data_IF_869670435002
#
_entry.id   IF_869670435002
#
_cell.length_a   1.000
_cell.length_b   1.000
_cell.length_c   1.000
_cell.angle_alpha   90.00
_cell.angle_beta   90.00
_cell.angle_gamma   90.00
#
_symmetry.space_group_name_H-M   'P 1'
#
loop_
_entity.id
_entity.type
_entity.pdbx_description
1 polymer ?
#
# COMPACT_ATOMS: atom_id res chain seq x y z
N UNK A 1 21.89 -17.30 56.24
CA UNK A 1 22.26 -15.94 56.86
C UNK A 1 22.56 -14.72 55.81
N UNK A 2 22.54 -13.62 56.40
CA UNK A 2 22.97 -12.57 56.07
C UNK A 2 22.22 -11.29 55.07
N UNK A 3 21.37 -10.82 55.34
CA UNK A 3 20.82 -9.63 54.54
C UNK A 3 21.73 -8.64 54.39
N UNK A 4 21.44 -8.17 53.32
CA UNK A 4 21.90 -6.40 52.81
C UNK A 4 20.95 -5.30 52.31
N UNK A 5 20.88 -4.72 53.13
CA UNK A 5 19.57 -3.95 53.05
C UNK A 5 20.39 -2.53 52.15
N UNK A 6 20.62 -2.27 51.02
CA UNK A 6 20.84 -0.81 51.03
C UNK A 6 20.23 0.19 50.66
N UNK A 7 19.89 0.94 51.60
CA UNK A 7 18.69 2.32 51.39
C UNK A 7 19.58 3.39 50.11
N UNK A 8 19.09 3.90 49.41
CA UNK A 8 19.32 4.95 48.70
C UNK A 8 18.12 5.72 48.76
N UNK A 9 18.80 7.44 49.04
CA UNK A 9 18.71 8.51 49.58
C UNK A 9 18.11 8.98 48.70
N UNK A 10 16.62 9.54 48.77
CA UNK A 10 16.68 10.60 47.84
C UNK A 10 16.76 12.06 48.27
N UNK A 11 17.59 12.89 47.63
CA UNK A 11 17.64 14.29 47.48
C UNK A 11 16.77 15.18 46.66
N UNK A 12 15.77 15.68 46.62
CA UNK A 12 15.01 16.10 46.08
C UNK A 12 15.40 17.78 46.40
N UNK A 13 15.81 18.34 45.46
CA UNK A 13 15.99 19.62 44.93
C UNK A 13 14.69 20.76 44.59
N UNK A 14 14.11 21.27 45.66
CA UNK A 14 12.81 22.12 45.11
C UNK A 14 13.68 23.48 44.65
N UNK A 15 13.69 23.77 43.06
CA UNK A 15 14.34 25.04 42.60
C UNK A 15 12.92 25.37 42.50
N UNK A 16 12.58 26.75 43.19
CA UNK A 16 12.46 27.80 42.57
C UNK A 16 12.47 28.97 41.66
N UNK A 17 11.52 29.26 40.72
CA UNK A 17 11.72 29.87 39.63
C UNK A 17 10.48 30.36 39.42
N UNK A 18 11.33 31.98 39.74
CA UNK A 18 10.30 32.86 39.57
C UNK A 18 9.40 33.42 38.50
N UNK A 19 8.45 33.56 38.21
CA UNK A 19 7.37 33.97 36.91
C UNK A 19 7.62 35.08 36.89
N UNK A 20 8.27 35.52 35.84
CA UNK A 20 8.12 36.82 35.20
C UNK A 20 6.82 37.02 34.18
N UNK A 21 5.81 37.62 34.62
CA UNK A 21 5.19 37.98 33.25
C UNK A 21 5.84 38.23 32.33
N UNK A 22 5.76 37.81 31.23
CA UNK A 22 5.99 38.77 29.75
C UNK A 22 4.48 38.57 29.14
N UNK A 23 3.99 39.39 28.80
CA UNK A 23 2.85 39.79 28.16
C UNK A 23 3.47 39.48 26.38
N UNK A 24 3.99 38.24 25.68
CA UNK A 24 3.98 37.92 24.45
C UNK A 24 2.87 37.71 23.35
N UNK A 25 2.05 38.65 22.58
CA UNK A 25 1.03 38.87 21.73
C UNK A 25 0.66 37.53 21.34
N UNK A 26 -0.05 37.30 21.08
CA UNK A 26 -0.70 35.77 20.16
C UNK A 26 -0.01 35.94 18.70
N UNK A 27 1.17 35.72 18.41
CA UNK A 27 1.30 34.99 17.43
C UNK A 27 0.69 34.31 16.77
N UNK A 28 -0.50 34.76 16.46
CA UNK A 28 -1.43 33.83 15.37
C UNK A 28 -0.12 33.30 14.14
N UNK A 29 0.23 31.56 14.09
CA UNK A 29 0.68 30.73 13.06
C UNK A 29 -0.02 30.65 12.33
N UNK A 30 0.24 31.80 11.11
CA UNK A 30 -0.33 32.10 9.62
C UNK A 30 0.12 30.38 9.26
N UNK A 31 -0.40 29.40 8.87
CA UNK A 31 -0.14 28.17 8.35
C UNK A 31 -0.48 29.05 6.79
N UNK A 32 0.69 29.30 6.09
CA UNK A 32 0.71 29.63 4.89
C UNK A 32 0.36 27.99 4.23
N UNK A 33 -0.68 28.31 3.21
CA UNK A 33 -1.45 27.34 2.40
C UNK A 33 -0.31 26.54 2.24
N UNK A 34 0.23 25.39 1.79
CA UNK A 34 1.21 24.63 1.14
C UNK A 34 0.42 25.08 -0.16
N UNK A 35 1.30 25.46 -1.11
CA UNK A 35 1.04 25.79 -2.41
C UNK A 35 1.01 24.99 -3.34
N UNK A 36 -0.78 24.95 -3.60
CA UNK A 36 -1.54 24.36 -4.35
C UNK A 36 -0.67 24.39 -5.70
N UNK A 37 -0.55 22.77 -6.64
CA UNK A 37 -0.10 22.80 -7.96
C UNK A 37 -1.07 23.35 -8.38
N UNK A 38 -0.37 24.27 -9.69
CA UNK A 38 -0.95 24.70 -10.66
C UNK A 38 -1.90 24.24 -11.13
N UNK A 39 -3.35 24.49 -11.99
CA UNK A 39 -4.09 23.57 -12.21
C UNK A 39 -3.77 23.14 -13.13
N UNK A 40 -3.11 23.27 -14.11
CA UNK A 40 -2.86 22.71 -15.72
C UNK A 40 -2.07 21.69 -15.32
N UNK A 41 -0.91 21.58 -14.35
CA UNK A 41 0.12 20.85 -14.27
C UNK A 41 -0.93 19.82 -13.24
N UNK A 42 -1.51 19.48 -12.46
CA UNK A 42 -2.76 19.18 -11.97
C UNK A 42 -3.73 18.19 -13.09
N UNK A 43 -3.75 18.80 -13.86
CA UNK A 43 -4.69 17.99 -15.57
C UNK A 43 -3.86 17.01 -16.40
N UNK A 44 -2.38 17.35 -16.55
CA UNK A 44 -1.58 16.38 -17.33
C UNK A 44 -1.09 15.32 -15.94
N UNK A 45 -1.03 15.86 -15.30
CA UNK A 45 -0.52 14.46 -14.47
C UNK A 45 -2.12 13.36 -14.32
N UNK A 46 -3.24 13.90 -14.01
CA UNK A 46 -4.24 13.17 -14.24
C UNK A 46 -4.78 12.08 -15.03
N UNK A 47 -4.21 13.25 -16.50
CA UNK A 47 -4.59 12.45 -17.57
C UNK A 47 -3.08 11.27 -17.54
N UNK A 48 -1.65 11.85 -17.38
CA UNK A 48 -0.82 10.19 -17.13
C UNK A 48 -0.92 9.57 -16.22
N UNK A 49 -1.48 9.86 -15.30
CA UNK A 49 -1.70 8.36 -14.29
C UNK A 49 -2.94 7.36 -14.89
N UNK A 50 -3.74 8.24 -15.23
CA UNK A 50 -5.38 7.57 -15.68
C UNK A 50 -4.43 6.65 -16.73
N UNK A 51 -3.62 7.42 -18.25
CA UNK A 51 -3.00 6.60 -19.23
C UNK A 51 -1.73 5.32 -18.44
N UNK A 52 -1.33 5.32 -17.38
CA UNK A 52 -0.38 4.55 -16.91
C UNK A 52 -1.16 3.53 -15.84
N UNK A 53 -2.34 3.59 -15.55
CA UNK A 53 -3.36 2.35 -14.96
C UNK A 53 -3.36 1.89 -15.67
N UNK A 54 -4.20 2.29 -17.29
CA UNK A 54 -5.29 1.46 -18.25
C UNK A 54 -3.77 0.67 -18.80
N UNK A 55 -2.79 1.26 -18.82
CA UNK A 55 -1.73 0.50 -19.53
C UNK A 55 -1.31 -0.94 -18.76
N UNK A 56 -1.01 -0.21 -17.63
CA UNK A 56 -0.42 -1.19 -16.40
C UNK A 56 -1.56 -2.65 -16.27
N UNK A 57 -2.77 -2.32 -16.20
CA UNK A 57 -3.83 -3.29 -16.24
C UNK A 57 -4.11 -4.52 -17.45
N UNK A 58 -3.68 -3.59 -18.37
CA UNK A 58 -4.20 -4.20 -19.87
C UNK A 58 -2.64 -5.40 -19.70
N UNK A 59 -1.57 -5.03 -19.75
CA UNK A 59 -0.20 -5.51 -19.34
C UNK A 59 -0.49 -6.53 -18.58
N UNK A 60 -0.73 -6.20 -17.12
CA UNK A 60 -0.97 -7.49 -16.48
C UNK A 60 -2.16 -8.21 -16.46
N UNK A 61 -2.97 -7.84 -17.14
CA UNK A 61 -4.39 -9.32 -17.24
C UNK A 61 -3.26 -10.14 -18.73
N UNK A 62 -2.61 -9.87 -19.57
CA UNK A 62 -1.76 -10.60 -20.78
C UNK A 62 -0.66 -11.40 -20.46
N UNK A 63 -0.17 -10.96 -19.13
CA UNK A 63 1.18 -11.30 -18.41
C UNK A 63 0.83 -12.36 -17.00
N UNK A 64 -0.23 -12.77 -16.76
CA UNK A 64 -1.16 -12.80 -15.33
C UNK A 64 -0.37 -14.47 -15.26
N UNK A 65 -0.25 -14.78 -16.27
CA UNK A 65 0.58 -16.23 -15.42
C UNK A 65 1.90 -15.94 -15.32
N UNK A 66 2.70 -15.13 -15.89
CA UNK A 66 4.42 -15.01 -15.39
C UNK A 66 4.93 -14.70 -13.73
N UNK A 67 3.18 -13.65 -13.74
CA UNK A 67 3.24 -13.62 -11.88
C UNK A 67 2.79 -14.77 -11.37
N UNK A 68 2.47 -15.81 -12.05
CA UNK A 68 2.03 -17.35 -11.12
C UNK A 68 2.90 -18.30 -11.01
N UNK A 69 4.27 -17.93 -11.99
CA UNK A 69 5.51 -19.26 -12.17
C UNK A 69 5.99 -19.13 -10.27
N UNK A 70 6.06 -17.99 -9.46
CA UNK A 70 6.80 -17.76 -8.74
C UNK A 70 6.09 -18.43 -7.60
N UNK A 71 6.43 -19.52 -6.82
CA UNK A 71 6.07 -20.40 -5.25
C UNK A 71 6.44 -19.62 -3.82
N UNK A 72 5.69 -18.44 -3.80
CA UNK A 72 5.98 -17.16 -3.04
C UNK A 72 5.86 -17.93 -1.55
N UNK A 73 4.94 -19.22 -1.26
CA UNK A 73 5.04 -19.83 0.26
C UNK A 73 4.76 -21.21 -0.41
N UNK A 74 4.96 -21.89 0.49
CA UNK A 74 4.67 -23.94 0.68
C UNK A 74 4.77 -24.57 1.89
N UNK A 75 4.24 -25.40 2.17
CA UNK A 75 3.67 -25.96 3.34
C UNK A 75 5.48 -26.60 3.95
N UNK A 76 5.35 -26.83 4.78
CA UNK A 76 6.86 -27.50 5.82
C UNK A 76 6.65 -28.83 5.78
N UNK A 77 5.14 -29.52 5.61
CA UNK A 77 5.36 -30.94 5.89
C UNK A 77 4.55 -31.49 4.95
N UNK A 78 3.11 -31.18 4.63
CA UNK A 78 2.58 -32.09 3.66
C UNK A 78 2.58 -31.10 2.52
N UNK A 79 2.24 -31.65 1.33
CA UNK A 79 1.80 -30.23 0.22
C UNK A 79 0.72 -30.39 0.84
N UNK A 80 0.34 -28.77 0.36
CA UNK A 80 -1.19 -28.14 0.37
C UNK A 80 -1.46 -27.77 1.72
N UNK A 81 -0.83 -28.40 3.08
CA UNK A 81 -1.07 -28.53 4.08
C UNK A 81 -0.34 -27.37 5.55
N UNK A 82 -0.94 -27.19 6.01
CA UNK A 82 -0.01 -25.89 7.31
C UNK A 82 0.99 -27.34 7.70
N UNK A 83 1.62 -26.97 8.87
CA UNK A 83 2.36 -25.08 8.74
C UNK A 83 2.88 -24.93 7.22
N UNK A 84 2.26 -23.28 6.96
CA UNK A 84 3.35 -22.92 5.99
C UNK A 84 4.73 -21.93 5.92
N UNK A 85 5.65 -21.31 4.89
CA UNK A 85 6.51 -20.54 5.15
C UNK A 85 6.35 -20.25 4.03
N UNK A 86 7.19 -18.83 4.11
CA UNK A 86 7.35 -17.97 2.91
C UNK A 86 9.08 -18.20 2.31
N UNK A 87 8.94 -18.58 0.95
CA UNK A 87 9.67 -19.12 0.12
C UNK A 87 10.94 -17.34 -0.31
N UNK A 88 11.53 -16.62 0.55
CA UNK A 88 12.11 -15.61 0.47
C UNK A 88 13.21 -15.83 -1.21
N UNK A 89 13.56 -17.05 -0.86
CA UNK A 89 14.60 -16.55 -2.40
C UNK A 89 13.56 -16.25 -3.59
N UNK A 90 12.19 -17.22 -3.22
CA UNK A 90 11.28 -16.94 -4.53
C UNK A 90 10.81 -15.44 -4.44
N UNK A 91 10.34 -15.11 -3.43
CA UNK A 91 10.26 -13.85 -3.12
C UNK A 91 11.15 -12.65 -3.51
N UNK A 92 12.44 -12.93 -3.44
CA UNK A 92 13.70 -12.04 -3.75
C UNK A 92 13.64 -12.11 -6.02
N UNK A 93 13.44 -13.20 -5.92
CA UNK A 93 13.15 -13.61 -8.03
C UNK A 93 11.74 -13.00 -8.15
N UNK A 94 10.81 -13.00 -7.47
CA UNK A 94 9.72 -11.77 -7.85
C UNK A 94 9.90 -10.64 -8.28
N UNK A 95 10.25 -9.89 -6.67
CA UNK A 95 10.61 -8.57 -7.13
C UNK A 95 11.82 -7.94 -7.83
N UNK A 96 12.45 -9.06 -8.14
CA UNK A 96 13.78 -8.92 -9.20
C UNK A 96 12.56 -8.49 -10.54
N UNK A 97 12.12 -9.94 -11.01
CA UNK A 97 10.67 -9.69 -12.31
C UNK A 97 9.87 -8.13 -12.11
N UNK A 98 9.57 -8.14 -10.87
CA UNK A 98 8.49 -6.72 -11.13
C UNK A 98 9.62 -5.41 -11.43
N UNK A 99 10.86 -5.28 -10.18
CA UNK A 99 11.79 -4.39 -11.06
C UNK A 99 12.11 -4.29 -12.51
N UNK A 100 12.23 -5.24 -13.23
CA UNK A 100 13.15 -5.22 -14.32
C UNK A 100 11.65 -5.38 -15.63
N UNK A 101 10.55 -5.88 -15.13
CA UNK A 101 9.41 -5.87 -16.69
C UNK A 101 8.30 -5.45 -16.02
N UNK A 102 8.12 -4.75 -14.69
CA UNK A 102 7.11 -4.17 -14.78
C UNK A 102 6.96 -2.40 -14.13
N UNK A 103 7.67 -1.41 -15.20
CA UNK A 103 7.82 -0.06 -14.97
C UNK A 103 7.13 0.49 -14.25
N UNK A 104 5.80 0.08 -14.44
CA UNK A 104 4.76 0.95 -14.16
C UNK A 104 4.34 1.10 -12.42
N UNK A 105 5.38 -0.09 -11.64
CA UNK A 105 5.02 -0.71 -10.39
C UNK A 105 6.49 0.51 -9.82
N UNK A 106 6.62 1.38 -8.53
CA UNK A 106 7.65 1.80 -8.56
C UNK A 106 8.45 1.41 -7.00
N UNK A 107 9.37 1.54 -7.01
CA UNK A 107 10.03 1.25 -5.91
C UNK A 107 9.29 1.08 -4.73
N UNK A 108 8.52 1.84 -4.00
CA UNK A 108 7.56 2.15 -3.00
C UNK A 108 6.53 0.73 -3.06
N UNK A 109 6.17 0.29 -4.43
CA UNK A 109 5.27 -0.70 -4.24
C UNK A 109 6.28 -2.14 -3.98
N UNK A 110 7.41 -1.95 -4.35
CA UNK A 110 8.19 -3.45 -4.03
C UNK A 110 8.40 -3.54 -2.32
N UNK A 111 8.66 -2.21 -2.10
CA UNK A 111 8.99 -2.17 -0.47
C UNK A 111 7.55 -2.41 0.46
N UNK A 112 6.51 -2.30 0.06
CA UNK A 112 5.08 -2.05 0.64
C UNK A 112 5.10 -4.00 0.44
N UNK A 113 5.30 -4.48 -0.86
CA UNK A 113 5.01 -5.81 -0.90
C UNK A 113 5.93 -6.42 0.07
N UNK A 114 6.93 -6.41 0.26
CA UNK A 114 8.01 -6.98 0.99
C UNK A 114 7.89 -6.56 2.38
N UNK A 115 6.94 -5.56 2.89
CA UNK A 115 6.15 -5.56 4.15
C UNK A 115 5.28 -7.07 4.42
N UNK A 116 4.55 -6.61 2.88
CA UNK A 116 3.18 -7.53 3.30
C UNK A 116 3.62 -8.79 3.44
N UNK A 117 4.45 -9.44 3.05
CA UNK A 117 5.38 -10.86 2.79
C UNK A 117 6.04 -11.15 4.49
N UNK A 118 6.51 -10.33 4.59
CA UNK A 118 6.98 -10.16 5.97
C UNK A 118 5.67 -10.43 7.23
N UNK A 119 4.67 -9.80 6.88
CA UNK A 119 3.56 -10.09 7.70
C UNK A 119 2.79 -11.56 7.36
N UNK A 120 2.80 -12.42 6.47
CA UNK A 120 2.52 -12.69 5.73
C UNK A 120 3.38 -14.25 6.55
N UNK A 121 4.19 -13.98 6.69
CA UNK A 121 5.81 -14.66 7.40
C UNK A 121 4.91 -14.83 9.02
N UNK A 122 4.88 -13.62 9.79
CA UNK A 122 4.33 -13.86 10.81
C UNK A 122 3.39 -14.10 11.24
N UNK A 123 2.08 -14.11 10.21
CA UNK A 123 1.02 -14.79 10.38
C UNK A 123 1.04 -16.51 10.17
N UNK A 124 1.79 -17.15 9.50
CA UNK A 124 2.19 -18.48 9.39
C UNK A 124 2.91 -19.13 10.71
N UNK A 125 3.83 -17.93 11.37
CA UNK A 125 4.33 -18.51 12.45
C UNK A 125 3.18 -18.44 13.59
N UNK A 126 2.09 -17.55 14.00
CA UNK A 126 1.35 -17.51 14.66
C UNK A 126 0.16 -18.43 14.55
N UNK A 127 -0.63 -18.89 13.32
CA UNK A 127 -1.13 -19.24 13.33
C UNK A 127 -0.57 -20.69 12.29
N UNK A 128 0.00 -21.69 12.95
CA UNK A 128 0.53 -22.75 12.57
C UNK A 128 -0.94 -23.86 12.36
N UNK A 129 -1.76 -23.80 12.22
CA UNK A 129 -3.27 -25.28 12.02
C UNK A 129 -3.95 -24.47 10.97
N UNK A 130 -3.63 -22.93 10.70
CA UNK A 130 -4.58 -22.53 9.84
C UNK A 130 -4.28 -22.89 8.39
N UNK A 131 -5.66 -24.23 7.79
CA UNK A 131 -5.72 -24.68 6.79
C UNK A 131 -5.61 -23.29 5.15
N UNK A 132 -6.30 -21.75 5.58
CA UNK A 132 -5.70 -20.87 4.54
C UNK A 132 -4.13 -20.52 4.73
N UNK A 133 -3.73 -20.00 3.82
CA UNK A 133 -2.47 -19.54 3.79
C UNK A 133 -2.95 -17.74 3.57
N UNK A 134 -2.95 -17.25 4.72
CA UNK A 134 -2.54 -15.65 4.98
C UNK A 134 -2.41 -14.27 4.06
N UNK A 135 -3.07 -14.07 3.06
CA UNK A 135 -2.80 -13.20 2.08
C UNK A 135 -2.44 -13.24 0.93
N UNK A 136 -2.74 -14.85 0.65
CA UNK A 136 -2.63 -15.78 -0.30
C UNK A 136 -3.74 -16.78 -1.43
N UNK A 137 -4.86 -16.05 -0.78
CA UNK A 137 -6.55 -16.37 -1.14
C UNK A 137 -6.89 -15.23 -2.06
N UNK A 138 -6.15 -14.66 -2.50
CA UNK A 138 -6.59 -13.31 -3.29
C UNK A 138 -5.72 -12.18 -4.28
N UNK A 139 -5.49 -12.04 -5.03
CA UNK A 139 -4.74 -11.54 -6.41
C UNK A 139 -4.49 -10.33 -5.96
N UNK A 140 -3.23 -9.79 -5.86
CA UNK A 140 -2.97 -8.33 -5.05
C UNK A 140 -3.30 -7.31 -5.73
N UNK A 141 -3.23 -7.61 -7.13
CA UNK A 141 -3.26 -6.46 -8.02
C UNK A 141 -4.26 -6.40 -8.80
N UNK A 142 -5.07 -7.06 -8.12
CA UNK A 142 -6.94 -7.04 -8.61
C UNK A 142 -7.64 -6.36 -7.41
N UNK A 143 -7.32 -6.98 -6.07
CA UNK A 143 -7.66 -6.92 -4.86
C UNK A 143 -8.97 -7.92 -4.72
N UNK A 144 -9.30 -9.15 -5.64
CA UNK A 144 -10.14 -10.05 -6.10
C UNK A 144 -9.65 -11.74 -5.89
N UNK A 145 -10.43 -12.50 -5.85
CA UNK A 145 -10.48 -13.62 -6.42
C UNK A 145 -11.24 -14.21 -7.78
N UNK A 146 -11.04 -13.28 -8.11
CA UNK A 146 -12.04 -13.11 -9.97
C UNK A 146 -11.19 -13.08 -11.08
N UNK A 147 -11.34 -13.19 -12.52
CA UNK A 147 -10.15 -13.13 -13.12
C UNK A 147 -9.86 -11.96 -13.49
N UNK A 148 -8.66 -11.61 -13.71
CA UNK A 148 -8.07 -10.37 -14.04
C UNK A 148 -8.32 -9.51 -15.22
N UNK A 149 -9.57 -10.30 -15.88
CA UNK A 149 -10.16 -9.55 -17.14
C UNK A 149 -11.29 -8.85 -16.70
N UNK A 150 -12.12 -9.47 -15.53
CA UNK A 150 -13.24 -8.46 -15.28
C UNK A 150 -12.84 -7.08 -14.46
N UNK A 151 -12.02 -7.07 -13.57
CA UNK A 151 -11.35 -5.70 -13.15
C UNK A 151 -10.81 -4.93 -14.32
N UNK A 152 -10.10 -5.63 -15.57
CA UNK A 152 -9.34 -4.42 -17.38
C UNK A 152 -10.99 -4.18 -17.75
N UNK A 153 -11.97 -5.16 -17.89
CA UNK A 153 -12.92 -4.84 -18.55
C UNK A 153 -13.82 -3.59 -17.95
N UNK A 154 -13.56 -4.21 -16.80
CA UNK A 154 -14.38 -2.46 -16.15
C UNK A 154 -13.60 -1.18 -15.98
N UNK A 155 -12.55 -1.24 -15.39
CA UNK A 155 -11.53 -0.24 -16.06
C UNK A 155 -11.66 0.29 -17.07
N UNK A 156 -11.81 -0.34 -17.96
CA UNK A 156 -11.65 0.25 -19.20
C UNK A 156 -13.31 1.11 -19.75
N UNK A 157 -14.02 0.02 -19.11
CA UNK A 157 -15.31 0.49 -19.32
C UNK A 157 -15.81 1.92 -18.53
N UNK A 158 -14.96 1.81 -17.29
CA UNK A 158 -15.43 3.11 -16.32
C UNK A 158 -15.15 4.55 -17.05
N UNK A 159 -16.20 5.59 -16.74
CA UNK A 159 -16.45 6.91 -17.15
C UNK A 159 -15.57 7.65 -15.69
N UNK A 160 -16.00 7.19 -14.71
CA UNK A 160 -15.87 7.86 -13.48
C UNK A 160 -14.32 7.69 -12.87
N UNK A 161 -13.41 8.49 -13.03
CA UNK A 161 -12.29 8.79 -12.52
C UNK A 161 -11.76 10.08 -11.39
N UNK A 162 -11.66 9.59 -9.87
CA UNK A 162 -11.26 10.62 -8.94
C UNK A 162 -9.40 10.28 -9.31
N UNK A 163 -8.85 11.31 -9.44
CA UNK A 163 -7.26 11.41 -9.24
C UNK A 163 -7.00 12.46 -8.74
N UNK A 164 -6.80 12.66 -7.76
CA UNK A 164 -6.00 13.56 -6.94
C UNK A 164 -4.95 13.79 -6.39
N UNK A 165 -3.75 13.99 -7.16
CA UNK A 165 -2.62 14.97 -6.95
C UNK A 165 -2.21 15.30 -5.86
N UNK A 166 -1.43 15.71 -5.03
CA UNK A 166 -1.20 15.96 -3.72
C UNK A 166 0.34 15.94 -3.40
N UNK A 167 1.69 16.97 -4.17
CA UNK A 167 2.79 16.94 -4.07
C UNK A 167 3.31 15.37 -4.57
N UNK A 168 4.42 14.97 -4.53
CA UNK A 168 4.72 13.92 -5.51
C UNK A 168 3.68 12.85 -5.23
N UNK A 169 2.42 12.62 -4.62
CA UNK A 169 1.48 11.76 -4.48
C UNK A 169 0.47 11.87 -5.38
N UNK A 170 0.14 10.92 -5.44
CA UNK A 170 -1.71 11.37 -6.20
C UNK A 170 -2.51 9.81 -5.84
N UNK A 171 -3.89 10.19 -5.42
CA UNK A 171 -4.79 9.17 -5.20
C UNK A 171 -5.50 8.86 -6.33
N UNK A 172 -6.20 7.77 -6.30
CA UNK A 172 -6.79 7.16 -7.66
C UNK A 172 -7.67 6.42 -7.73
N UNK A 173 -9.06 7.00 -7.31
CA UNK A 173 -10.81 5.74 -7.53
C UNK A 173 -10.85 6.05 -8.45
N UNK A 174 -11.27 4.64 -9.63
CA UNK A 174 -11.84 4.25 -10.17
C UNK A 174 -12.74 3.35 -9.62
N UNK A 175 -14.46 4.09 -10.18
CA UNK A 175 -15.52 3.52 -9.77
C UNK A 175 -16.47 2.77 -11.25
N UNK A 176 -17.17 1.77 -11.37
CA UNK A 176 -17.64 0.77 -12.30
C UNK A 176 -19.17 1.00 -11.59
N UNK A 177 -20.26 0.66 -12.87
CA UNK A 177 -21.46 0.81 -12.74
C UNK A 177 -21.97 -0.70 -12.57
N UNK A 178 -22.37 -1.01 -11.55
CA UNK A 178 -23.33 -2.40 -11.24
C UNK A 178 -25.17 -2.03 -11.26
N UNK A 179 -25.24 -3.27 -11.80
CA UNK A 179 -26.89 -3.24 -11.61
C UNK A 179 -27.45 -4.36 -10.61
N UNK A 180 -28.05 -3.95 -9.46
CA UNK A 180 -28.56 -3.92 -8.46
C UNK A 180 -29.83 -4.14 -8.39
N UNK A 181 -30.35 -4.90 -8.39
CA UNK A 181 -32.06 -5.43 -9.17
C UNK A 181 -32.22 -4.46 -9.68
N UNK A 182 -32.11 -3.86 -11.03
CA UNK A 182 -32.54 -2.81 -11.84
C UNK A 182 -31.98 -1.45 -11.72
N UNK A 183 -31.42 -0.74 -10.15
CA UNK A 183 -30.70 0.19 -10.13
C UNK A 183 -29.07 0.19 -10.45
N UNK A 184 -29.06 1.41 -11.11
CA UNK A 184 -27.62 1.26 -11.15
C UNK A 184 -27.15 1.91 -10.20
N UNK A 185 -25.79 1.03 -9.32
CA UNK A 185 -25.44 1.92 -8.81
C UNK A 185 -23.43 1.97 -8.81
N UNK A 186 -22.99 3.08 -8.60
CA UNK A 186 -21.19 3.48 -8.52
C UNK A 186 -20.89 2.80 -7.54
N UNK A 187 -19.90 1.58 -7.89
CA UNK A 187 -19.06 0.93 -6.49
C UNK A 187 -17.63 1.61 -6.79
N UNK A 188 -16.75 1.49 -6.14
CA UNK A 188 -15.69 1.39 -6.20
C UNK A 188 -14.83 0.42 -6.44
N UNK A 189 -14.18 0.24 -8.21
CA UNK A 189 -13.50 -0.87 -8.49
C UNK A 189 -12.04 -1.00 -8.13
N UNK A 190 -11.21 -0.29 -8.01
CA UNK A 190 -10.04 -0.04 -7.82
C UNK A 190 -9.66 1.89 -7.16
N UNK A 191 -8.95 1.51 -6.10
CA UNK A 191 -7.88 1.98 -5.24
C UNK A 191 -6.71 1.74 -5.54
N UNK A 192 -5.94 3.14 -5.76
CA UNK A 192 -4.43 3.35 -6.03
C UNK A 192 -3.35 4.39 -5.10
N UNK A 193 -2.40 4.35 -4.69
CA UNK A 193 -1.51 5.28 -4.56
C UNK A 193 -0.82 5.52 -5.40
N UNK A 194 -0.44 6.57 -5.80
CA UNK A 194 0.64 6.72 -6.93
C UNK A 194 1.78 7.69 -6.26
N UNK A 195 2.50 7.65 -6.74
CA UNK A 195 4.04 8.30 -6.25
C UNK A 195 4.74 8.74 -8.00
N UNK A 196 5.19 10.11 -7.39
CA UNK A 196 6.24 10.46 -8.48
C UNK A 196 7.85 10.40 -8.51
N UNK A 197 8.03 9.02 -9.19
CA UNK A 197 9.96 8.44 -8.50
C UNK A 197 10.50 9.01 -9.91
N UNK A 198 11.70 9.94 -9.62
CA UNK A 198 12.75 10.40 -10.42
C UNK A 198 11.93 11.24 -11.74
N UNK A 199 10.64 12.01 -11.15
CA UNK A 199 9.74 12.78 -12.43
C UNK A 199 8.47 12.03 -12.73
N UNK A 200 8.43 10.31 -13.00
CA UNK A 200 7.91 9.70 -13.67
C UNK A 200 6.60 9.24 -12.42
N UNK A 201 5.66 9.37 -12.89
CA UNK A 201 4.44 8.37 -12.02
C UNK A 201 4.69 6.65 -12.48
N UNK A 202 4.53 6.53 -10.74
CA UNK A 202 4.59 4.80 -10.82
C UNK A 202 3.68 4.51 -9.56
N UNK A 203 2.88 3.02 -9.66
CA UNK A 203 1.79 2.86 -8.83
C UNK A 203 2.87 2.37 -7.38
N UNK A 204 2.40 2.85 -6.12
CA UNK A 204 3.09 2.78 -4.94
C UNK A 204 2.75 1.86 -4.35
N UNK A 205 1.27 1.38 -4.47
CA UNK A 205 0.09 1.16 -3.47
C UNK A 205 -1.41 0.74 -4.38
N UNK A 206 -1.89 -0.79 -3.94
CA UNK A 206 -3.11 -1.07 -4.51
C UNK A 206 -3.80 -1.37 -3.64
N UNK A 207 -5.09 -1.11 -3.52
CA UNK A 207 -5.96 -1.33 -2.50
C UNK A 207 -6.07 -0.25 -1.20
N UNK A 208 -6.78 -0.51 0.05
CA UNK A 208 -7.26 0.55 1.22
C UNK A 208 -6.43 0.55 2.12
N UNK A 209 -5.01 -0.60 2.27
CA UNK A 209 -4.05 -1.03 3.92
C UNK A 209 -3.27 0.09 3.55
#
# INVERSE_FOLDING_TARGET
>A
MNKFIAAFLCITIIGFIACKNNKKGNEKIILEPTASMPAQDSAKDAATIRKLVIDFYNWYNKNYSRFQEYKLYSSIKKKDKPPYKINWDQVAKYQDFIRNAVPQLGQEFISNQKRFFQQCDAAFKANVEDDMPYGFDYDWYTNSQEDPQYLVDAINKSTTWHITPFGDYATVEVKGEFDNNGKKELTTILLLTMKKENGQWTIAKIGNE
#
